data_IF_456819839228
#
_entry.id   IF_456819839228
#
_cell.length_a   1.000
_cell.length_b   1.000
_cell.length_c   1.000
_cell.angle_alpha   90.00
_cell.angle_beta   90.00
_cell.angle_gamma   90.00
#
_symmetry.space_group_name_H-M   'P 1'
#
loop_
_entity.id
_entity.type
_entity.pdbx_description
1 polymer ?
#
# COMPACT_ATOMS: atom_id res chain seq x y z
N UNK A 1 22.94 -4.73 -31.16
CA UNK A 1 22.55 -6.29 -30.55
C UNK A 1 21.06 -5.67 -29.48
N UNK A 2 20.01 -5.83 -29.86
CA UNK A 2 18.62 -5.30 -29.21
C UNK A 2 18.71 -6.30 -27.82
N UNK A 3 19.41 -5.81 -26.95
CA UNK A 3 18.66 -6.81 -25.33
C UNK A 3 17.12 -7.00 -25.62
N UNK A 4 17.10 -7.88 -26.02
CA UNK A 4 15.52 -8.48 -25.73
C UNK A 4 14.96 -8.61 -23.96
N UNK A 5 14.66 -7.18 -23.75
CA UNK A 5 14.35 -7.32 -22.01
C UNK A 5 13.03 -8.31 -22.05
N UNK A 6 13.90 -9.08 -21.28
CA UNK A 6 12.27 -10.25 -20.41
C UNK A 6 11.85 -9.22 -19.61
N UNK A 7 10.92 -9.46 -19.25
CA UNK A 7 9.94 -8.84 -18.10
C UNK A 7 10.85 -8.55 -17.21
N UNK A 8 10.67 -6.88 -16.42
CA UNK A 8 11.44 -6.82 -15.49
C UNK A 8 11.30 -7.38 -14.22
N UNK A 9 12.38 -8.12 -13.08
CA UNK A 9 12.39 -8.65 -12.07
C UNK A 9 11.02 -7.50 -10.96
N UNK A 10 10.07 -8.32 -11.00
CA UNK A 10 9.65 -7.66 -9.84
C UNK A 10 9.48 -7.48 -8.42
N UNK A 11 10.27 -6.82 -7.54
CA UNK A 11 10.65 -7.01 -6.31
C UNK A 11 9.39 -6.13 -5.38
N UNK A 12 8.86 -6.54 -4.60
CA UNK A 12 8.42 -6.52 -3.65
C UNK A 12 8.90 -5.60 -2.58
N UNK A 13 8.55 -4.66 -2.19
CA UNK A 13 8.81 -3.41 -1.04
C UNK A 13 7.52 -3.53 -0.56
N UNK A 14 8.27 -3.90 1.33
CA UNK A 14 7.07 -4.04 2.17
C UNK A 14 7.63 -3.88 4.01
N UNK A 15 6.59 -4.01 4.51
CA UNK A 15 7.53 -3.60 6.00
C UNK A 15 5.91 -2.81 6.80
N UNK A 16 6.09 -2.73 7.79
CA UNK A 16 4.73 -2.13 8.82
C UNK A 16 4.96 -1.07 8.74
N UNK A 17 4.00 -0.35 9.28
CA UNK A 17 3.35 1.08 9.01
C UNK A 17 4.76 1.82 10.22
N UNK A 18 5.59 3.03 9.64
CA UNK A 18 6.27 3.48 10.29
C UNK A 18 7.59 3.05 10.29
N UNK A 19 7.74 1.75 9.37
CA UNK A 19 8.98 1.05 9.23
C UNK A 19 10.00 2.28 8.76
N UNK A 20 9.86 2.71 7.77
CA UNK A 20 10.51 3.45 6.52
C UNK A 20 10.61 3.46 5.20
N UNK A 21 9.61 2.58 4.65
CA UNK A 21 8.94 2.31 3.34
C UNK A 21 9.80 2.85 2.47
N UNK A 22 8.87 4.21 2.53
CA UNK A 22 8.96 5.31 1.84
C UNK A 22 10.34 6.31 1.48
N UNK A 23 11.17 6.03 2.58
CA UNK A 23 12.60 6.53 2.30
C UNK A 23 13.12 5.61 1.54
N UNK A 24 13.17 4.16 1.68
CA UNK A 24 13.92 3.25 1.14
C UNK A 24 13.32 3.08 -0.24
N UNK A 25 12.16 3.36 -1.01
CA UNK A 25 11.56 3.94 -2.31
C UNK A 25 12.39 4.85 -2.80
N UNK A 26 12.69 6.06 -1.84
CA UNK A 26 12.98 7.38 -2.35
C UNK A 26 14.26 7.24 -2.90
N UNK A 27 15.31 6.40 -1.92
CA UNK A 27 16.53 6.10 -2.48
C UNK A 27 16.68 5.17 -4.39
N UNK A 28 15.89 4.22 -4.08
CA UNK A 28 15.42 3.57 -5.09
C UNK A 28 15.42 4.00 -6.55
N UNK A 29 14.14 4.96 -6.07
CA UNK A 29 13.84 6.42 -7.24
C UNK A 29 15.46 7.60 -7.23
N UNK A 30 16.00 7.48 -6.38
CA UNK A 30 17.50 8.51 -7.28
C UNK A 30 18.44 7.63 -8.08
N UNK A 31 18.03 6.33 -7.57
CA UNK A 31 18.72 5.62 -8.37
C UNK A 31 18.46 5.19 -9.95
N UNK A 32 17.82 5.72 -10.20
CA UNK A 32 16.57 5.70 -11.41
C UNK A 32 16.04 4.16 -11.84
N UNK A 33 15.62 3.38 -10.44
CA UNK A 33 14.89 2.13 -10.42
C UNK A 33 13.74 2.83 -10.22
N UNK A 34 12.53 2.05 -11.12
CA UNK A 34 11.07 2.68 -11.26
C UNK A 34 10.43 1.74 -9.85
N UNK A 35 9.95 2.94 -9.44
CA UNK A 35 8.58 2.35 -7.84
C UNK A 35 7.57 2.76 -8.42
N UNK A 36 6.47 1.84 -8.28
CA UNK A 36 4.93 1.26 -7.84
C UNK A 36 4.51 1.62 -7.14
N UNK A 37 4.34 2.64 -6.22
CA UNK A 37 3.46 2.52 -5.09
C UNK A 37 1.77 2.49 -4.79
N UNK A 38 1.92 1.24 -4.44
CA UNK A 38 0.34 1.12 -4.33
C UNK A 38 -0.53 1.49 -3.25
N UNK A 39 -0.23 2.41 -2.52
CA UNK A 39 -0.98 2.77 -1.40
C UNK A 39 -1.63 4.58 -1.93
N UNK A 40 -0.52 4.70 -2.67
CA UNK A 40 -0.69 6.02 -3.30
C UNK A 40 -1.66 6.07 -4.50
N UNK A 41 -1.53 4.59 -5.09
CA UNK A 41 -2.52 4.31 -6.29
C UNK A 41 -3.72 4.32 -6.02
N UNK A 42 -3.84 3.65 -4.12
CA UNK A 42 -5.12 3.05 -4.16
C UNK A 42 -5.37 4.74 -3.79
N UNK A 43 -5.28 5.88 -3.15
CA UNK A 43 -5.53 6.86 -2.98
C UNK A 43 -6.09 7.69 -3.93
N UNK A 44 -5.22 7.58 -4.93
CA UNK A 44 -5.68 8.63 -5.95
C UNK A 44 -6.73 7.96 -6.30
N UNK A 45 -7.15 6.54 -7.06
CA UNK A 45 -8.64 5.99 -6.88
C UNK A 45 -9.80 6.52 -6.11
N UNK A 46 -9.76 6.71 -4.76
CA UNK A 46 -10.66 7.37 -3.96
C UNK A 46 -10.59 8.53 -4.06
N UNK A 47 -9.86 9.61 -4.73
CA UNK A 47 -10.11 10.96 -5.22
C UNK A 47 -10.22 11.12 -6.80
N UNK A 48 -10.03 10.20 -7.35
CA UNK A 48 -10.02 10.97 -8.64
C UNK A 48 -10.88 9.67 -9.57
N UNK A 49 -11.31 8.96 -9.09
CA UNK A 49 -11.80 7.69 -10.05
C UNK A 49 -13.71 7.32 -9.35
N UNK A 50 -14.21 8.28 -10.34
CA UNK A 50 -15.48 8.22 -10.13
C UNK A 50 -16.28 7.12 -9.80
N UNK A 51 -15.77 6.08 -10.63
CA UNK A 51 -16.69 4.37 -10.60
C UNK A 51 -16.22 4.16 -8.81
N UNK A 52 -15.22 3.96 -8.33
CA UNK A 52 -14.38 3.29 -7.44
C UNK A 52 -15.00 4.22 -6.17
N UNK A 53 -15.25 5.77 -6.61
CA UNK A 53 -15.89 6.73 -5.30
C UNK A 53 -17.18 5.91 -5.15
N UNK A 54 -18.05 5.93 -5.90
CA UNK A 54 -19.25 5.44 -6.06
C UNK A 54 -19.82 4.37 -5.65
N UNK A 55 -18.47 2.97 -5.67
CA UNK A 55 -18.63 1.69 -5.29
C UNK A 55 -17.97 1.76 -3.50
N UNK A 56 -17.74 2.70 -3.10
CA UNK A 56 -17.04 3.20 -2.03
C UNK A 56 -18.14 3.61 -0.83
N UNK A 57 -18.60 4.41 -1.70
CA UNK A 57 -19.72 5.06 -0.88
C UNK A 57 -21.47 3.83 -0.71
N UNK A 58 -21.22 3.50 -1.69
CA UNK A 58 -22.30 2.32 -2.15
C UNK A 58 -22.09 1.27 -0.47
N UNK A 59 -21.35 0.77 0.27
CA UNK A 59 -20.43 0.07 0.60
C UNK A 59 -20.26 0.45 2.14
N UNK A 60 -20.06 1.97 2.70
CA UNK A 60 -19.93 2.69 3.60
C UNK A 60 -20.67 3.36 4.04
N UNK A 61 -21.75 3.78 2.68
CA UNK A 61 -22.79 4.57 3.09
C UNK A 61 -22.00 6.50 3.15
N UNK A 62 -23.26 7.40 2.96
CA UNK A 62 -22.37 8.62 2.29
C UNK A 62 -21.91 9.51 3.79
N UNK A 63 -21.70 8.86 5.01
CA UNK A 63 -21.52 9.28 6.31
C UNK A 63 -20.21 9.63 5.93
N UNK A 64 -19.03 8.69 5.11
CA UNK A 64 -18.07 9.06 4.53
C UNK A 64 -17.61 10.30 3.73
N UNK A 65 -18.24 10.67 3.36
CA UNK A 65 -18.46 11.76 2.49
C UNK A 65 -17.77 13.42 3.73
N UNK A 66 -16.96 14.12 2.56
CA UNK A 66 -17.19 15.51 3.18
C UNK A 66 -16.72 16.47 1.86
N UNK A 67 -17.98 17.64 1.79
CA UNK A 67 -17.56 18.26 0.62
C UNK A 67 -17.19 17.73 -0.51
N UNK A 68 -18.17 17.08 -0.78
CA UNK A 68 -17.90 16.38 -2.45
C UNK A 68 -16.73 15.33 -2.68
N UNK A 69 -16.52 15.31 -1.15
CA UNK A 69 -14.87 14.18 -1.39
C UNK A 69 -15.10 13.05 -0.01
N UNK A 70 -14.00 12.23 -0.43
CA UNK A 70 -13.80 11.12 0.60
C UNK A 70 -13.17 12.15 1.83
N UNK A 71 -14.12 11.60 3.07
CA UNK A 71 -13.39 12.02 3.69
C UNK A 71 -12.48 11.08 4.80
N UNK A 72 -11.30 11.15 4.15
CA UNK A 72 -10.06 9.87 5.08
C UNK A 72 -10.01 9.94 6.39
N UNK A 73 -9.83 10.48 7.18
CA UNK A 73 -9.93 10.19 8.57
C UNK A 73 -11.15 9.49 9.49
N UNK A 74 -11.70 9.81 9.07
CA UNK A 74 -13.26 9.21 8.93
C UNK A 74 -13.56 7.68 8.11
N UNK A 75 -13.37 7.09 7.09
CA UNK A 75 -13.19 5.91 6.04
C UNK A 75 -12.15 5.48 7.34
N UNK A 76 -10.66 5.83 7.13
CA UNK A 76 -9.25 5.40 8.22
C UNK A 76 -9.89 5.11 9.82
N UNK A 77 -10.66 5.47 9.96
CA UNK A 77 -11.75 5.34 11.33
C UNK A 77 -12.35 4.08 11.27
N UNK A 78 -12.98 3.75 10.27
CA UNK A 78 -14.33 3.02 9.81
C UNK A 78 -13.19 1.27 9.58
N UNK A 79 -12.60 1.66 8.97
CA UNK A 79 -11.74 0.33 8.50
C UNK A 79 -10.85 -0.80 9.43
N UNK A 80 -10.12 0.68 10.21
CA UNK A 80 -9.11 0.10 11.05
C UNK A 80 -9.56 -0.59 12.46
N UNK A 81 -11.09 -0.11 12.66
CA UNK A 81 -11.82 -0.68 13.93
C UNK A 81 -12.39 -1.87 13.63
N UNK A 82 -13.23 -2.58 12.51
CA UNK A 82 -13.58 -3.09 11.87
C UNK A 82 -12.72 -3.99 10.93
N UNK A 83 -12.03 -5.57 11.01
CA UNK A 83 -11.52 -6.12 9.92
C UNK A 83 -12.30 -6.68 8.64
N UNK A 84 -13.61 -6.96 8.46
CA UNK A 84 -14.56 -6.71 7.82
C UNK A 84 -14.63 -5.60 6.59
N UNK A 85 -14.99 -4.55 7.29
CA UNK A 85 -14.70 -3.42 7.15
C UNK A 85 -13.46 -2.79 6.32
N UNK A 86 -12.21 -3.46 6.62
CA UNK A 86 -11.39 -3.27 5.89
C UNK A 86 -11.06 -4.90 4.68
N UNK A 87 -11.59 -6.02 4.77
CA UNK A 87 -11.92 -6.67 3.59
C UNK A 87 -12.12 -6.21 2.48
N UNK A 88 -13.84 -5.34 3.11
CA UNK A 88 -14.48 -4.92 2.07
C UNK A 88 -13.53 -3.81 1.28
N UNK A 89 -13.22 -2.73 1.80
CA UNK A 89 -12.37 -1.45 0.68
C UNK A 89 -11.20 -2.40 0.27
N UNK A 90 -10.72 -3.19 0.62
CA UNK A 90 -9.60 -4.04 0.42
C UNK A 90 -10.04 -5.27 -1.22
N UNK A 91 -11.60 -5.72 -1.49
CA UNK A 91 -11.91 -5.86 -2.36
C UNK A 91 -12.06 -5.35 -2.96
N UNK A 92 -12.32 -4.35 -3.12
CA UNK A 92 -13.01 -3.25 -4.09
C UNK A 92 -11.69 -2.67 -4.74
N UNK A 93 -10.54 -2.25 -3.95
CA UNK A 93 -9.19 -1.41 -4.30
C UNK A 93 -8.20 -2.30 -4.92
N UNK A 94 -7.92 -3.75 -4.71
CA UNK A 94 -6.76 -4.51 -4.82
C UNK A 94 -7.02 -4.85 -6.00
N UNK A 95 -8.16 -5.31 -6.84
CA UNK A 95 -8.12 -5.67 -8.40
C UNK A 95 -7.93 -4.39 -9.10
N UNK A 96 -8.07 -3.42 -8.84
CA UNK A 96 -7.64 -2.09 -9.58
C UNK A 96 -6.56 -1.27 -9.39
N UNK A 97 -6.19 -1.57 -8.25
CA UNK A 97 -4.35 -1.84 -8.30
C UNK A 97 -3.70 -1.84 -9.07
N UNK A 98 -3.94 -3.51 -9.19
CA UNK A 98 -3.32 -4.33 -9.60
C UNK A 98 -3.45 -4.30 -11.20
N UNK A 99 -4.52 -3.93 -11.83
CA UNK A 99 -4.39 -3.37 -13.30
C UNK A 99 -3.80 -2.02 -13.61
N UNK A 100 -4.12 -1.36 -12.49
CA UNK A 100 -2.81 0.03 -12.56
C UNK A 100 -1.47 -0.91 -12.43
N UNK A 101 -1.21 -1.73 -12.02
CA UNK A 101 0.42 -2.15 -11.51
C UNK A 101 0.72 -2.89 -12.94
N UNK A 102 -0.72 -3.60 -13.76
CA UNK A 102 0.14 -4.19 -14.56
C UNK A 102 0.24 -3.82 -16.29
N UNK A 103 -0.34 -2.61 -16.43
CA UNK A 103 -0.63 -1.49 -16.95
C UNK A 103 0.86 -0.41 -16.67
N UNK A 104 1.50 -0.28 -15.86
CA UNK A 104 2.50 0.59 -15.24
C UNK A 104 3.80 -0.26 -15.80
N UNK A 105 3.68 -2.21 -15.41
CA UNK A 105 4.66 -2.51 -15.61
C UNK A 105 5.35 -2.76 -17.29
N UNK A 106 4.02 -2.79 -17.98
CA UNK A 106 4.07 -3.49 -19.70
C UNK A 106 5.17 -2.35 -19.71
N UNK A 107 5.59 -0.88 -19.64
CA UNK A 107 5.79 -0.02 -20.02
C UNK A 107 7.42 0.93 -19.27
N UNK A 108 7.45 -0.58 -18.44
CA UNK A 108 9.03 -0.51 -18.06
C UNK A 108 10.08 -1.01 -18.77
N UNK A 109 11.27 -0.62 -19.15
CA UNK A 109 12.56 -0.98 -19.76
C UNK A 109 13.43 -1.21 -18.99
N UNK A 110 13.82 -2.01 -17.82
CA UNK A 110 14.66 -1.85 -17.25
C UNK A 110 14.81 -3.36 -16.11
N UNK A 111 16.32 -3.51 -15.83
CA UNK A 111 16.46 -4.69 -15.18
C UNK A 111 15.39 -5.49 -14.42
N UNK A 112 15.06 -4.07 -13.12
CA UNK A 112 14.29 -4.76 -12.04
C UNK A 112 12.93 -3.07 -11.92
N UNK A 113 11.83 -3.71 -11.10
CA UNK A 113 11.37 -2.75 -10.67
C UNK A 113 10.73 -2.69 -9.30
N UNK A 114 10.39 -1.85 -8.67
CA UNK A 114 9.67 -1.76 -6.88
C UNK A 114 8.44 -2.02 -7.07
N UNK A 115 7.88 -2.79 -6.56
CA UNK A 115 6.36 -2.47 -6.01
C UNK A 115 6.50 -2.69 -4.30
N UNK A 116 6.12 -1.00 -4.17
CA UNK A 116 5.76 -0.10 -2.97
C UNK A 116 4.47 -0.99 -2.03
N UNK A 117 4.42 -1.70 -1.35
CA UNK A 117 3.02 -1.29 -0.37
C UNK A 117 3.38 -2.25 0.77
N UNK A 118 2.45 -1.54 1.73
CA UNK A 118 1.70 -1.85 3.20
C UNK A 118 1.39 -3.43 3.56
N UNK A 119 0.58 -3.72 2.03
CA UNK A 119 -0.07 -5.03 2.51
C UNK A 119 0.28 -6.26 1.29
N UNK A 120 1.48 -6.41 1.11
CA UNK A 120 1.90 -7.12 0.05
C UNK A 120 1.53 -8.50 0.26
N UNK A 121 1.54 -8.76 1.88
CA UNK A 121 0.59 -10.52 2.11
C UNK A 121 -0.72 -10.62 2.42
N UNK A 122 -1.18 -9.50 2.67
CA UNK A 122 -2.97 -9.30 3.15
C UNK A 122 -3.06 -9.16 1.71
N UNK A 123 -2.74 -8.88 0.52
CA UNK A 123 -3.48 -8.67 -0.73
C UNK A 123 -3.06 -9.77 -1.53
N UNK A 124 -2.39 -10.92 -1.05
CA UNK A 124 -2.15 -12.05 -1.95
C UNK A 124 -1.23 -11.82 -3.31
N UNK A 125 -0.67 -10.41 -3.21
CA UNK A 125 -0.03 -10.17 -4.67
C UNK A 125 1.35 -10.47 -3.72
N UNK A 126 1.95 -11.24 -3.01
CA UNK A 126 3.53 -11.55 -2.87
C UNK A 126 3.95 -12.60 -3.74
N UNK A 127 3.15 -13.29 -4.47
CA UNK A 127 3.23 -14.54 -5.18
C UNK A 127 3.22 -14.61 -6.46
N UNK A 128 2.87 -13.39 -6.89
CA UNK A 128 3.34 -12.45 -8.27
C UNK A 128 4.53 -11.86 -8.22
N UNK A 129 5.04 -11.37 -7.05
CA UNK A 129 6.52 -11.41 -7.08
C UNK A 129 7.64 -11.72 -7.10
N UNK A 130 8.90 -11.38 -7.61
CA UNK A 130 9.94 -12.74 -7.76
C UNK A 130 11.15 -12.46 -6.40
N UNK A 131 10.80 -11.42 -6.00
CA UNK A 131 11.48 -11.29 -4.56
C UNK A 131 11.41 -10.18 -3.70
N UNK A 132 11.15 -9.97 -2.28
CA UNK A 132 10.18 -9.33 -1.19
C UNK A 132 11.57 -8.69 -0.59
N UNK A 133 11.89 -7.35 -0.45
CA UNK A 133 12.82 -6.91 0.42
C UNK A 133 11.86 -6.37 1.79
N UNK A 134 12.05 -6.66 2.94
CA UNK A 134 11.14 -6.38 4.15
C UNK A 134 11.98 -5.23 4.54
N UNK A 135 11.37 -4.20 4.81
CA UNK A 135 11.83 -2.85 5.81
C UNK A 135 11.21 -3.16 7.48
N UNK A 136 12.47 -3.21 8.24
CA UNK A 136 11.91 -3.08 9.73
C UNK A 136 11.97 -1.85 10.25
N UNK A 137 11.83 -1.68 11.63
CA UNK A 137 12.33 -0.79 12.92
C UNK A 137 11.47 -1.07 14.09
N UNK A 138 12.16 -1.20 15.15
CA UNK A 138 11.69 -1.09 16.42
C UNK A 138 10.23 -0.88 16.70
N UNK A 139 9.61 -1.12 17.21
CA UNK A 139 7.95 -0.93 17.34
C UNK A 139 8.07 1.08 17.78
N UNK A 140 8.88 0.95 18.59
CA UNK A 140 8.59 1.86 19.21
C UNK A 140 8.91 3.67 18.81
N UNK A 141 10.47 3.12 17.93
CA UNK A 141 10.62 4.17 16.65
C UNK A 141 9.12 4.42 15.82
N UNK A 142 9.05 3.35 15.52
CA UNK A 142 7.62 2.70 14.20
C UNK A 142 6.38 3.88 15.11
N UNK A 143 6.05 3.40 16.13
CA UNK A 143 5.17 4.66 16.95
C UNK A 143 5.49 6.06 16.80
N UNK A 144 6.62 6.69 16.87
CA UNK A 144 7.19 8.00 17.24
C UNK A 144 7.34 8.22 15.73
N UNK A 145 7.66 7.90 14.65
CA UNK A 145 7.38 8.43 13.02
C UNK A 145 6.02 8.53 12.81
N UNK A 146 5.16 7.97 13.46
CA UNK A 146 3.93 8.05 12.66
C UNK A 146 3.04 8.85 13.41
N UNK A 147 2.97 9.17 15.01
CA UNK A 147 2.48 10.27 15.88
C UNK A 147 3.07 11.73 14.82
N UNK A 148 4.55 11.72 14.96
CA UNK A 148 4.85 12.94 14.45
C UNK A 148 4.19 13.27 12.92
N UNK A 149 4.24 11.97 12.02
CA UNK A 149 3.83 12.58 10.70
C UNK A 149 2.47 12.61 9.70
N UNK A 150 1.67 11.84 11.25
CA UNK A 150 0.27 11.65 10.59
C UNK A 150 -0.84 12.31 11.68
N UNK A 151 0.10 12.94 12.72
CA UNK A 151 -1.26 13.79 14.00
C UNK A 151 -1.81 12.67 14.70
N UNK A 152 -1.52 11.41 14.68
CA UNK A 152 -2.16 10.48 15.18
C UNK A 152 -2.15 9.85 16.37
N UNK A 153 -2.89 9.75 18.10
CA UNK A 153 -2.58 8.82 18.61
C UNK A 153 -2.08 7.79 18.58
N UNK A 154 -1.07 7.40 19.79
CA UNK A 154 -0.63 6.16 19.47
C UNK A 154 -1.51 5.15 20.03
N UNK A 155 -2.60 5.34 20.69
CA UNK A 155 -3.77 3.94 20.59
C UNK A 155 -4.27 3.40 19.10
N UNK A 156 -4.29 4.39 18.30
CA UNK A 156 -4.41 4.45 16.75
C UNK A 156 -3.21 3.58 15.90
N UNK A 157 -2.05 4.51 16.20
CA UNK A 157 -1.04 3.43 15.88
C UNK A 157 -0.81 2.38 15.70
N UNK A 158 -1.28 1.87 16.91
CA UNK A 158 -1.14 0.17 17.80
C UNK A 158 -1.80 -0.38 17.36
N UNK A 159 -3.33 -0.15 17.05
CA UNK A 159 -4.29 -0.78 16.11
C UNK A 159 -3.87 -0.80 14.73
N UNK A 160 -3.44 -0.24 14.41
CA UNK A 160 -2.82 -0.18 12.79
C UNK A 160 -2.05 -1.19 12.92
N UNK A 161 -0.84 -1.57 13.54
CA UNK A 161 0.23 -2.44 14.00
C UNK A 161 -0.55 -3.77 14.19
N UNK A 162 -1.13 -3.99 14.80
CA UNK A 162 -2.12 -4.78 15.42
C UNK A 162 -3.09 -5.36 14.03
N UNK A 163 -3.10 -4.84 12.89
CA UNK A 163 -4.45 -5.51 11.74
C UNK A 163 -3.11 -5.75 10.93
N UNK A 164 -1.84 -5.46 11.14
CA UNK A 164 -0.94 -6.07 10.47
C UNK A 164 -0.64 -7.19 10.32
N UNK A 165 0.08 -8.16 9.38
CA UNK A 165 0.96 -9.26 9.14
C UNK A 165 1.92 -9.24 10.43
N UNK A 166 2.55 -9.89 11.18
CA UNK A 166 3.77 -10.31 12.00
C UNK A 166 4.78 -10.53 10.87
N UNK A 167 5.52 -8.92 11.50
CA UNK A 167 6.92 -9.14 10.59
C UNK A 167 7.76 -10.94 10.91
N UNK A 168 7.75 -11.43 11.57
CA UNK A 168 7.88 -12.97 11.94
C UNK A 168 7.28 -13.45 10.98
N UNK A 169 6.09 -13.93 10.70
CA UNK A 169 5.06 -14.74 9.37
C UNK A 169 5.90 -14.04 8.17
N UNK A 170 5.99 -12.91 8.14
CA UNK A 170 6.34 -12.29 6.63
C UNK A 170 8.20 -13.32 6.15
N UNK A 171 9.01 -13.57 7.05
CA UNK A 171 10.20 -13.55 7.17
C UNK A 171 10.00 -15.40 6.88
N UNK A 172 9.34 -15.49 7.43
CA UNK A 172 9.52 -17.19 7.07
C UNK A 172 8.30 -17.69 5.65
N UNK A 173 8.07 -16.98 5.23
CA UNK A 173 7.33 -16.83 4.15
C UNK A 173 8.36 -17.08 2.67
#
# INVERSE_FOLDING_TARGET
>A
MSEIFKQPLKIGLTGGIGAGKTTVSKIFKSLGIPVFNSDDHSKNLLVKNKGTIKEIIKEFGEAIMKDESINFPKLSQIIFTDKKKLKSINKILHPKVALLFSEWLKKQKCKYIIKESALLFESNTASLLDKIILVQAVKKTRIQRVIQRDNRTQKEVERIINNQIKEKEIINC
#
